data_IF_072691870943
#
_entry.id   IF_072691870943
#
_cell.length_a   1.000
_cell.length_b   1.000
_cell.length_c   1.000
_cell.angle_alpha   90.00
_cell.angle_beta   90.00
_cell.angle_gamma   90.00
#
_symmetry.space_group_name_H-M   'P 1'
#
loop_
_entity.id
_entity.type
_entity.pdbx_description
1 polymer ?
#
# COMPACT_ATOMS: atom_id res chain seq x y z
N UNK A 1 8.64 -6.72 1.99
CA UNK A 1 8.16 -7.21 3.23
C UNK A 1 9.56 -8.32 3.53
N UNK A 2 9.71 -9.71 2.79
CA UNK A 2 10.79 -10.35 2.80
C UNK A 2 12.05 -10.25 3.10
N UNK A 3 12.45 -9.44 2.65
CA UNK A 3 13.72 -8.23 2.53
C UNK A 3 14.01 -8.05 3.95
N UNK A 4 13.43 -7.30 4.73
CA UNK A 4 12.94 -6.79 6.04
C UNK A 4 13.65 -7.95 7.05
N UNK A 5 13.13 -9.13 6.92
CA UNK A 5 13.12 -10.30 7.57
C UNK A 5 14.42 -10.93 7.26
N UNK A 6 15.29 -10.62 6.12
CA UNK A 6 16.72 -11.42 5.58
C UNK A 6 17.78 -10.32 6.38
N UNK A 7 17.43 -8.81 6.45
CA UNK A 7 18.43 -7.93 7.07
C UNK A 7 18.29 -8.18 8.62
N UNK A 8 17.35 -8.46 9.23
CA UNK A 8 17.54 -8.04 10.62
C UNK A 8 17.91 -9.65 11.10
N UNK A 9 17.85 -10.80 10.34
CA UNK A 9 18.77 -12.22 10.76
C UNK A 9 17.35 -12.78 11.53
N UNK A 10 16.09 -12.72 11.06
CA UNK A 10 14.94 -13.32 11.91
C UNK A 10 14.63 -14.17 10.77
N UNK A 11 14.96 -14.51 9.46
CA UNK A 11 14.33 -15.35 8.14
C UNK A 11 14.81 -16.32 8.36
N UNK A 12 14.11 -17.52 9.94
CA UNK A 12 14.40 -19.10 9.93
C UNK A 12 13.97 -20.06 8.86
N UNK A 13 12.88 -19.39 8.28
CA UNK A 13 11.44 -20.51 7.35
C UNK A 13 10.52 -19.61 6.70
N UNK A 14 9.92 -19.62 5.67
CA UNK A 14 8.89 -19.19 5.16
C UNK A 14 7.79 -18.78 5.66
N UNK A 15 8.10 -19.84 6.85
CA UNK A 15 6.21 -19.87 7.63
C UNK A 15 6.31 -18.10 8.32
N UNK A 16 7.32 -17.28 8.93
CA UNK A 16 7.17 -16.02 8.99
C UNK A 16 7.29 -15.27 8.03
N UNK A 17 7.19 -15.14 6.97
CA UNK A 17 7.08 -14.44 5.59
C UNK A 17 5.42 -14.08 5.35
N UNK A 18 5.40 -12.58 5.55
CA UNK A 18 4.41 -12.29 4.60
C UNK A 18 3.84 -12.31 3.69
N UNK A 19 2.38 -13.46 3.26
CA UNK A 19 1.88 -13.22 1.97
C UNK A 19 0.73 -13.09 1.77
N UNK A 20 0.65 -11.97 0.97
CA UNK A 20 0.06 -10.84 0.20
C UNK A 20 -0.98 -11.71 -0.78
N UNK A 21 -2.27 -11.61 -1.51
CA UNK A 21 -2.72 -12.23 -2.29
C UNK A 21 -2.76 -11.29 -3.44
N UNK A 22 -2.08 -9.97 -3.65
CA UNK A 22 -1.54 -9.35 -4.67
C UNK A 22 -0.85 -8.42 -4.18
N UNK A 23 -0.08 -8.04 -5.10
CA UNK A 23 1.06 -6.57 -5.08
C UNK A 23 1.48 -5.70 -5.95
N UNK A 24 1.64 -4.80 -5.99
CA UNK A 24 2.06 -4.10 -7.40
C UNK A 24 3.38 -3.43 -6.41
N UNK A 25 4.34 -3.71 -7.37
CA UNK A 25 5.80 -3.12 -7.60
C UNK A 25 6.22 -2.22 -8.84
N UNK A 26 7.19 -1.41 -8.19
CA UNK A 26 7.65 -0.49 -9.19
C UNK A 26 9.17 -0.90 -9.74
N UNK A 27 8.91 -1.59 -11.04
CA UNK A 27 9.98 -2.74 -11.38
C UNK A 27 11.42 -1.80 -11.46
N UNK A 28 11.37 -0.16 -11.69
CA UNK A 28 12.38 0.99 -12.00
C UNK A 28 13.05 1.29 -11.10
N UNK A 29 12.58 0.56 -9.45
CA UNK A 29 12.70 1.64 -8.31
C UNK A 29 12.98 0.69 -7.23
N UNK A 30 14.01 -0.08 -7.48
CA UNK A 30 14.22 -1.51 -6.97
C UNK A 30 13.27 -2.30 -6.49
N UNK A 31 11.96 -2.36 -7.02
CA UNK A 31 11.24 -3.36 -6.14
C UNK A 31 9.90 -2.56 -4.94
N UNK A 32 10.06 -1.25 -5.41
CA UNK A 32 8.99 -0.69 -3.99
C UNK A 32 7.58 -1.05 -4.43
N UNK A 33 7.52 -1.62 -3.19
CA UNK A 33 5.93 -1.78 -2.69
C UNK A 33 4.81 -0.60 -2.57
N UNK A 34 4.32 -0.65 -3.46
CA UNK A 34 3.22 0.84 -3.55
C UNK A 34 1.91 0.20 -3.15
N UNK A 35 1.11 -1.00 -3.95
CA UNK A 35 -0.14 -1.03 -3.47
C UNK A 35 0.18 -3.00 -3.26
N UNK A 36 -0.98 -2.82 -2.40
CA UNK A 36 -1.28 -4.14 -1.50
C UNK A 36 -2.32 -4.69 -1.64
N UNK A 37 -2.85 -6.00 -2.08
CA UNK A 37 -4.30 -6.26 -2.48
C UNK A 37 -4.69 -7.51 -1.25
N UNK A 38 -5.44 -7.14 -0.58
CA UNK A 38 -6.18 -8.40 0.54
C UNK A 38 -7.40 -8.89 -0.18
N UNK A 39 -8.48 -10.20 -0.30
CA UNK A 39 -9.85 -10.46 -0.46
C UNK A 39 -9.68 -11.23 0.49
N UNK A 40 -10.87 -10.41 1.38
CA UNK A 40 -11.46 -11.35 2.55
C UNK A 40 -12.67 -12.02 1.67
N UNK A 41 -12.80 -13.72 1.89
CA UNK A 41 -13.37 -14.49 1.38
C UNK A 41 -15.10 -14.17 1.24
N UNK A 42 -15.63 -14.87 0.10
CA UNK A 42 -16.58 -14.97 0.03
C UNK A 42 -18.07 -15.35 1.23
N UNK A 43 -17.63 -15.72 2.45
CA UNK A 43 -18.28 -16.55 3.18
C UNK A 43 -17.97 -15.07 4.28
N UNK A 44 -19.26 -14.39 4.65
CA UNK A 44 -19.64 -13.68 5.75
C UNK A 44 -18.80 -13.72 7.15
N UNK A 45 -17.86 -14.52 7.43
CA UNK A 45 -17.10 -14.53 8.68
C UNK A 45 -16.10 -13.43 8.59
N UNK A 46 -16.78 -12.31 9.84
CA UNK A 46 -16.38 -11.50 10.05
C UNK A 46 -15.02 -11.69 11.30
N UNK A 47 -14.70 -12.74 11.70
CA UNK A 47 -13.36 -13.00 12.16
C UNK A 47 -12.09 -12.77 10.64
N UNK A 48 -12.37 -13.79 9.72
CA UNK A 48 -11.81 -13.56 8.94
C UNK A 48 -11.35 -12.15 8.10
N UNK A 49 -12.70 -11.29 8.13
CA UNK A 49 -12.94 -10.51 7.71
C UNK A 49 -11.50 -8.87 8.50
N UNK A 50 -11.99 -9.23 9.91
CA UNK A 50 -11.21 -8.56 10.48
C UNK A 50 -9.94 -8.98 10.64
N UNK A 51 -9.48 -10.17 10.54
CA UNK A 51 -8.00 -10.81 10.65
C UNK A 51 -7.57 -10.33 8.97
N UNK A 52 -7.75 -10.16 7.66
CA UNK A 52 -7.53 -9.36 6.27
C UNK A 52 -6.91 -7.80 6.80
N UNK A 53 -8.49 -7.47 7.10
CA UNK A 53 -8.29 -5.40 7.61
C UNK A 53 -6.77 -5.84 8.10
N UNK A 54 -6.64 -6.34 9.29
CA UNK A 54 -5.22 -6.12 10.28
C UNK A 54 -3.92 -6.46 8.98
N UNK A 55 -4.38 -7.92 8.94
CA UNK A 55 -2.94 -8.53 7.61
C UNK A 55 -2.60 -7.41 6.65
N UNK A 56 -3.69 -6.60 6.04
CA UNK A 56 -3.27 -5.75 5.29
C UNK A 56 -2.72 -4.20 5.79
N UNK A 57 -3.17 -4.08 7.15
CA UNK A 57 -2.37 -3.02 7.99
C UNK A 57 -1.12 -3.49 8.32
N UNK A 58 -0.78 -4.47 8.72
CA UNK A 58 0.53 -4.91 8.84
C UNK A 58 1.50 -4.81 7.36
N UNK A 59 0.90 -5.14 6.52
CA UNK A 59 1.69 -4.90 4.65
C UNK A 59 1.83 -3.20 4.62
N UNK A 60 0.63 -2.89 4.76
CA UNK A 60 1.13 -1.53 4.30
C UNK A 60 2.06 -0.98 5.40
N UNK A 61 2.16 -0.96 6.99
CA UNK A 61 3.03 -0.35 7.91
C UNK A 61 4.45 -0.88 7.28
N UNK A 62 4.48 -2.16 7.03
CA UNK A 62 6.16 -2.79 6.43
C UNK A 62 6.09 -1.93 5.15
N UNK A 63 5.73 -1.72 4.12
CA UNK A 63 5.87 -1.17 3.16
C UNK A 63 6.10 0.16 2.97
N UNK A 64 5.62 0.78 3.92
CA UNK A 64 6.09 2.38 4.15
C UNK A 64 7.55 2.30 4.83
N UNK A 65 7.58 1.47 6.33
CA UNK A 65 8.79 1.19 6.32
C UNK A 65 9.91 0.65 5.59
N UNK A 66 9.68 0.19 4.61
CA UNK A 66 10.78 -0.73 3.65
C UNK A 66 10.64 0.59 2.45
N UNK A 67 10.51 1.86 2.22
CA UNK A 67 10.33 3.20 1.67
C UNK A 67 11.52 3.81 2.80
N UNK A 68 10.99 3.90 3.95
CA UNK A 68 12.29 4.41 4.59
C UNK A 68 13.60 4.00 4.76
N UNK A 69 13.26 3.02 5.29
CA UNK A 69 14.70 1.95 4.98
C UNK A 69 15.95 2.45 4.25
N UNK A 70 14.60 2.48 2.64
CA UNK A 70 15.72 2.83 1.47
C UNK A 70 16.24 4.20 1.17
N UNK A 71 15.25 4.82 1.64
CA UNK A 71 15.55 6.40 0.92
C UNK A 71 15.81 7.05 2.67
N UNK A 72 16.79 6.88 3.91
CA UNK A 72 17.39 6.87 5.07
C UNK A 72 17.58 8.77 4.49
N UNK A 73 18.17 9.24 3.85
CA UNK A 73 18.52 10.53 3.65
C UNK A 73 17.53 11.09 3.35
N UNK A 74 16.48 11.12 2.76
CA UNK A 74 15.59 12.00 2.10
C UNK A 74 15.10 12.59 3.30
N UNK A 75 14.18 14.04 3.17
CA UNK A 75 13.89 14.78 3.98
C UNK A 75 12.61 14.33 4.23
N UNK A 76 12.23 14.64 5.21
CA UNK A 76 10.76 14.19 6.11
C UNK A 76 9.62 14.84 5.29
N UNK A 77 9.62 16.34 4.89
CA UNK A 77 8.48 16.74 3.97
C UNK A 77 8.11 16.04 2.61
N UNK A 78 9.47 15.20 2.05
CA UNK A 78 9.24 15.10 0.94
C UNK A 78 8.88 13.42 1.23
N UNK A 79 9.17 12.59 2.33
CA UNK A 79 8.53 11.18 2.86
C UNK A 79 7.06 11.68 3.23
N UNK A 80 6.58 12.92 3.82
CA UNK A 80 5.17 12.81 3.83
C UNK A 80 4.40 12.58 2.79
N UNK A 81 4.89 13.25 1.43
CA UNK A 81 4.40 13.02 0.19
C UNK A 81 3.89 11.76 -0.30
N UNK A 82 4.66 11.01 0.31
CA UNK A 82 4.69 9.15 -0.16
C UNK A 82 3.50 8.71 0.32
N UNK A 83 2.90 7.63 -0.29
CA UNK A 83 1.39 7.00 0.46
C UNK A 83 1.92 5.42 -0.32
N UNK A 84 1.32 4.73 0.63
CA UNK A 84 1.25 3.44 0.47
C UNK A 84 -0.43 2.98 0.18
N UNK A 85 -0.80 2.24 -0.74
CA UNK A 85 -1.70 1.87 -0.64
C UNK A 85 -2.02 0.15 -0.46
N UNK A 86 -3.53 0.01 0.20
CA UNK A 86 -3.84 -1.28 0.64
C UNK A 86 -5.19 -1.17 -0.36
N UNK A 87 -5.57 -1.77 -0.88
CA UNK A 87 -7.26 -2.46 -1.41
C UNK A 87 -7.73 -3.79 -0.56
N UNK A 88 -8.67 -3.52 -0.05
CA UNK A 88 -9.12 -4.90 0.52
C UNK A 88 -10.74 -4.65 -0.26
N UNK A 89 -10.56 -6.58 -0.47
CA UNK A 89 -12.10 -6.35 -1.30
C UNK A 89 -13.41 -7.23 0.47
N UNK A 90 -14.13 -6.08 0.94
CA UNK A 90 -14.35 -6.76 2.10
C UNK A 90 -15.81 -7.64 1.98
N UNK A 91 -16.11 -8.78 3.12
CA UNK A 91 -18.12 -9.25 2.79
C UNK A 91 -18.50 -8.06 3.05
N UNK A 92 -19.84 -7.69 1.76
CA UNK A 92 -20.52 -7.28 2.22
C UNK A 92 -20.14 -6.27 0.59
N UNK A 93 -19.86 -6.62 -0.51
CA UNK A 93 -19.79 -6.54 -1.79
C UNK A 93 -19.32 -4.88 -1.80
N UNK A 94 -17.74 -4.55 -0.98
CA UNK A 94 -17.20 -3.36 -1.04
C UNK A 94 -15.65 -3.52 -1.21
N UNK A 95 -15.22 -2.38 -2.50
CA UNK A 95 -13.66 -3.04 -2.22
C UNK A 95 -13.58 -1.49 -1.68
N UNK A 96 -12.79 -1.29 -0.79
CA UNK A 96 -12.28 -0.50 -0.18
C UNK A 96 -10.23 -0.28 -0.21
N UNK A 97 -10.41 1.03 -0.82
CA UNK A 97 -9.00 1.64 -1.24
C UNK A 97 -8.42 2.39 -0.03
N UNK A 98 -7.38 1.71 0.87
CA UNK A 98 -7.07 2.47 1.94
C UNK A 98 -5.90 3.32 1.20
N UNK A 99 -5.48 4.21 1.92
CA UNK A 99 -4.17 5.10 2.27
C UNK A 99 -3.03 5.25 3.09
N UNK A 100 -2.14 5.13 3.00
CA UNK A 100 -1.28 5.16 4.87
C UNK A 100 -0.15 6.21 3.91
N UNK A 101 -0.18 7.21 4.72
CA UNK A 101 0.85 7.92 4.91
C UNK A 101 1.83 8.47 5.98
N UNK A 102 3.15 9.25 6.01
CA UNK A 102 3.72 9.51 6.64
C UNK A 102 3.41 10.76 7.31
N UNK A 103 3.11 11.31 8.79
CA UNK A 103 3.44 12.32 8.99
C UNK A 103 3.99 13.20 10.36
N UNK A 104 4.43 14.61 10.20
CA UNK A 104 5.75 14.77 11.05
C UNK A 104 4.95 14.11 12.38
N UNK A 105 6.01 14.34 13.60
CA UNK A 105 6.21 14.19 14.94
C UNK A 105 5.46 12.43 15.21
N UNK A 106 6.00 11.45 13.88
CA UNK A 106 6.00 10.00 14.42
C UNK A 106 4.40 9.37 13.96
N UNK A 107 3.62 10.49 13.25
CA UNK A 107 2.32 9.89 13.12
C UNK A 107 2.00 9.28 11.81
N UNK A 108 0.91 8.53 12.17
CA UNK A 108 0.28 7.64 10.21
C UNK A 108 -0.85 7.91 10.53
N UNK A 109 -0.79 8.13 9.46
CA UNK A 109 -2.39 8.73 8.86
C UNK A 109 -3.05 7.81 7.61
N UNK A 110 -4.23 7.36 8.22
CA UNK A 110 -4.67 6.15 7.07
C UNK A 110 -6.12 6.47 7.20
N UNK A 111 -6.39 6.91 5.70
CA UNK A 111 -7.30 7.08 5.15
C UNK A 111 -8.13 6.07 3.84
N UNK A 112 -9.72 5.95 3.95
CA UNK A 112 -10.09 5.74 2.96
C UNK A 112 -10.21 6.57 1.96
N UNK A 113 -9.47 6.34 0.47
CA UNK A 113 -9.55 7.26 -0.40
C UNK A 113 -10.67 6.77 -1.51
N UNK A 114 -11.30 5.60 -1.90
CA UNK A 114 -12.35 5.24 -1.93
C UNK A 114 -12.81 3.81 -1.77
N UNK A 115 -14.19 3.71 -2.51
CA UNK A 115 -14.98 2.61 -2.12
C UNK A 115 -15.96 2.32 -3.46
N UNK A 116 -15.59 1.28 -3.76
CA UNK A 116 -16.46 0.83 -4.88
C UNK A 116 -17.80 -0.04 -4.03
N UNK A 117 -18.51 -0.51 -4.15
CA UNK A 117 -19.95 -1.25 -4.08
C UNK A 117 -20.12 -2.23 -5.24
N UNK A 118 -19.37 -3.52 -5.51
CA UNK A 118 -19.88 -4.34 -6.79
C UNK A 118 -20.94 -4.96 -6.56
N UNK A 119 -22.05 -4.80 -7.20
CA UNK A 119 -23.79 -5.52 -7.60
C UNK A 119 -23.01 -6.38 -8.20
N UNK A 120 -24.01 -7.53 -8.19
CA UNK A 120 -24.43 -8.42 -8.88
C UNK A 120 -24.63 -8.40 -10.44
N UNK A 121 -24.35 -9.48 -11.65
CA UNK A 121 -24.18 -9.04 -13.01
C UNK A 121 -25.43 -8.40 -13.69
N UNK A 122 -26.42 -8.23 -12.92
CA UNK A 122 -27.89 -7.69 -13.38
C UNK A 122 -27.85 -5.74 -13.51
N UNK A 123 -26.75 -5.84 -12.85
CA UNK A 123 -26.81 -4.05 -12.46
C UNK A 123 -25.78 -3.49 -12.83
N UNK A 124 -25.51 -4.05 -14.37
CA UNK A 124 -24.25 -3.77 -15.19
C UNK A 124 -24.04 -2.37 -15.88
N UNK A 125 -25.36 -1.94 -16.13
CA UNK A 125 -24.92 -0.33 -16.43
C UNK A 125 -24.81 0.33 -15.80
N UNK A 126 -25.18 0.47 -14.24
CA UNK A 126 -24.48 1.71 -13.48
C UNK A 126 -22.89 1.30 -12.65
N UNK A 127 -23.10 -0.47 -12.69
CA UNK A 127 -21.84 -0.76 -11.80
C UNK A 127 -20.25 -0.72 -13.07
N UNK A 128 -20.52 -0.42 -13.82
CA UNK A 128 -19.45 -0.65 -15.01
C UNK A 128 -18.73 0.70 -15.31
N UNK A 129 -19.55 1.84 -15.41
CA UNK A 129 -18.77 2.89 -14.82
C UNK A 129 -18.50 3.21 -13.46
N UNK A 130 -19.01 2.76 -12.36
CA UNK A 130 -18.68 2.98 -11.37
C UNK A 130 -17.19 2.50 -10.99
N UNK A 131 -16.74 1.07 -11.45
CA UNK A 131 -15.65 0.48 -11.80
C UNK A 131 -14.74 0.83 -12.12
N UNK A 132 -15.16 1.54 -13.51
CA UNK A 132 -13.87 2.34 -14.32
C UNK A 132 -13.37 3.67 -13.93
N UNK A 133 -14.49 4.54 -13.33
CA UNK A 133 -14.54 6.01 -12.22
C UNK A 133 -13.44 5.46 -10.89
N UNK A 134 -13.72 4.03 -10.29
CA UNK A 134 -12.52 3.47 -9.36
C UNK A 134 -11.58 3.08 -9.51
N UNK A 135 -11.15 2.41 -10.83
CA UNK A 135 -10.49 2.02 -11.34
C UNK A 135 -9.21 3.07 -11.66
N UNK A 136 -9.77 4.14 -12.59
CA UNK A 136 -9.12 5.13 -12.73
C UNK A 136 -8.68 5.83 -11.67
N UNK A 137 -9.45 6.59 -10.40
CA UNK A 137 -9.27 7.18 -9.86
C UNK A 137 -7.89 6.43 -8.74
N UNK A 138 -8.27 4.85 -8.71
CA UNK A 138 -6.94 4.10 -7.99
C UNK A 138 -5.78 4.51 -8.54
N UNK A 139 -5.73 4.10 -10.00
CA UNK A 139 -4.37 4.81 -11.03
C UNK A 139 -3.93 5.97 -10.49
N UNK A 140 -4.84 7.18 -10.80
CA UNK A 140 -4.48 8.62 -10.61
C UNK A 140 -3.57 8.66 -9.41
N UNK A 141 -3.88 7.89 -8.02
CA UNK A 141 -3.52 8.24 -6.20
C UNK A 141 -2.03 7.18 -6.63
N UNK A 142 -1.96 6.02 -7.43
CA UNK A 142 -0.70 5.50 -7.37
C UNK A 142 0.23 6.20 -8.43
N UNK A 143 -0.21 6.95 -9.44
CA UNK A 143 0.29 7.67 -10.29
C UNK A 143 1.31 8.74 -9.49
N UNK A 144 0.31 9.69 -8.69
CA UNK A 144 0.86 10.90 -7.42
C UNK A 144 1.85 9.70 -6.78
N UNK A 145 1.61 8.73 -6.20
CA UNK A 145 2.96 8.19 -5.02
C UNK A 145 3.80 8.11 -5.79
N UNK A 146 3.77 7.24 -7.44
CA UNK A 146 5.17 6.96 -7.76
C UNK A 146 6.01 8.49 -7.75
N UNK A 147 5.37 9.43 -8.67
CA UNK A 147 5.96 11.06 -8.05
C UNK A 147 6.81 11.16 -7.30
N UNK A 148 5.72 11.06 -6.16
CA UNK A 148 6.33 11.45 -4.70
C UNK A 148 7.46 10.38 -4.49
N UNK A 149 7.24 9.15 -4.89
CA UNK A 149 8.85 8.40 -4.21
C UNK A 149 10.16 8.55 -5.43
N UNK A 150 9.90 9.25 -6.71
CA UNK A 150 10.61 9.60 -7.38
C UNK A 150 11.26 11.10 -6.98
N UNK A 151 10.33 12.34 -6.04
CA UNK A 151 11.23 12.96 -5.33
C UNK A 151 11.72 12.76 -4.24
N UNK A 152 11.24 11.45 -3.27
CA UNK A 152 11.82 11.30 -2.51
C UNK A 152 13.36 10.60 -2.37
N UNK A 153 13.50 9.97 -3.82
CA UNK A 153 14.59 9.34 -4.34
C UNK A 153 15.72 10.31 -4.47
N UNK A 154 15.09 11.21 -5.32
CA UNK A 154 16.43 12.34 -5.40
C UNK A 154 16.36 13.20 -4.59
N UNK A 155 15.79 13.69 -3.27
CA UNK A 155 16.08 14.20 -1.83
C UNK A 155 16.91 13.10 -1.26
N UNK A 156 16.89 11.84 -1.37
CA UNK A 156 17.74 10.67 -0.78
C UNK A 156 19.04 11.11 -1.27
N UNK A 157 19.36 11.28 -2.56
CA UNK A 157 20.75 11.13 -2.90
C UNK A 157 21.66 12.82 -2.76
N UNK A 158 20.65 13.47 -3.06
CA UNK A 158 20.91 14.97 -2.83
C UNK A 158 21.57 15.35 -1.34
N UNK A 159 21.12 14.71 -0.52
CA UNK A 159 21.08 14.66 1.05
C UNK A 159 22.17 13.87 1.45
N UNK A 160 22.60 12.70 0.80
CA UNK A 160 24.04 11.12 1.36
C UNK A 160 24.75 12.12 0.75
N UNK A 161 25.30 13.13 -0.39
CA UNK A 161 26.37 13.59 -0.65
C UNK A 161 26.70 14.57 0.57
N UNK A 162 25.83 15.35 1.15
CA UNK A 162 26.18 16.31 2.11
C UNK A 162 26.75 15.20 3.69
N UNK A 163 26.48 13.72 3.97
CA UNK A 163 26.69 13.32 4.83
C UNK A 163 27.74 11.81 4.87
N UNK A 164 28.76 12.07 3.41
CA UNK A 164 29.69 11.54 3.50
C UNK A 164 31.18 12.61 3.15
#
# INVERSE_FOLDING_TARGET
MTKQLKTLGHFVDDKSQYTSDSLFKLFGLKDIELLLVEVSGCFNNKVKLNFDYHKGMFGALAMIKSIADKYEYASIDQFEKAKVLFLIAAAGQYLYLWSLSYKKNNLLDLWIKSSLLYSDFDDKQDFVPDLVRFCWGSKSIIEKSVESIVALKQSHWQNRAKWR
#
